data_IF_207356758647
#
_entry.id   IF_207356758647
#
_cell.length_a   1.000
_cell.length_b   1.000
_cell.length_c   1.000
_cell.angle_alpha   90.00
_cell.angle_beta   90.00
_cell.angle_gamma   90.00
#
_symmetry.space_group_name_H-M   'P 1'
#
loop_
_entity.id
_entity.type
_entity.pdbx_description
1 polymer ?
#
# COMPACT_ATOMS: atom_id res chain seq x y z
N UNK A 1 -10.10 -10.06 8.75
CA UNK A 1 -9.74 -10.04 7.51
C UNK A 1 -9.29 -9.84 7.25
N UNK A 2 -8.45 -11.75 6.50
CA UNK A 2 -7.58 -12.22 6.06
C UNK A 2 -6.06 -11.00 5.53
N UNK A 3 -6.67 -10.11 4.14
CA UNK A 3 -5.75 -8.94 4.16
C UNK A 3 -5.38 -8.28 4.97
N UNK A 4 -6.31 -7.62 5.79
CA UNK A 4 -6.15 -6.62 6.86
C UNK A 4 -5.08 -7.19 7.81
N UNK A 5 -5.23 -8.53 8.02
CA UNK A 5 -4.57 -9.12 9.44
C UNK A 5 -2.53 -9.46 8.63
N UNK A 6 -3.23 -9.62 7.26
CA UNK A 6 -1.62 -9.90 6.51
C UNK A 6 -0.76 -8.48 6.60
N UNK A 7 -1.33 -7.16 6.67
CA UNK A 7 -0.68 -6.02 6.36
C UNK A 7 -0.40 -5.83 7.76
N UNK A 8 -1.41 -6.39 9.00
CA UNK A 8 -1.13 -5.80 10.21
C UNK A 8 -0.12 -6.77 10.60
N UNK A 9 0.52 -7.53 10.59
CA UNK A 9 1.73 -8.37 10.57
C UNK A 9 2.90 -7.85 9.71
N UNK A 10 2.55 -7.83 8.56
CA UNK A 10 3.54 -6.40 8.22
C UNK A 10 4.26 -5.84 9.05
N UNK A 11 2.88 -4.51 9.41
CA UNK A 11 3.25 -3.70 10.12
C UNK A 11 3.86 -3.86 11.42
N UNK A 12 3.67 -4.67 12.37
CA UNK A 12 4.47 -5.49 13.35
C UNK A 12 5.97 -5.85 13.46
N UNK A 13 6.20 -6.30 11.82
CA UNK A 13 7.70 -7.02 11.59
C UNK A 13 9.38 -5.82 11.73
N UNK A 14 8.25 -4.72 11.02
CA UNK A 14 9.33 -3.25 11.02
C UNK A 14 8.57 -2.49 11.23
N UNK A 15 8.82 -1.15 11.38
CA UNK A 15 8.17 0.31 11.88
C UNK A 15 7.83 0.98 10.63
N UNK A 16 6.80 1.18 10.09
CA UNK A 16 6.30 2.20 8.68
C UNK A 16 5.95 3.36 9.70
N UNK A 17 5.91 4.08 8.56
CA UNK A 17 5.30 5.24 8.96
C UNK A 17 4.20 5.60 8.12
N UNK A 18 3.62 5.14 6.85
CA UNK A 18 2.08 4.67 6.40
C UNK A 18 2.59 3.95 5.52
N UNK A 19 0.76 3.22 5.02
CA UNK A 19 1.06 2.14 3.70
C UNK A 19 0.22 2.89 2.99
N UNK A 20 0.73 2.79 1.66
CA UNK A 20 0.44 2.95 0.58
C UNK A 20 -0.80 1.73 -0.20
N UNK A 21 -1.19 2.12 -1.23
CA UNK A 21 -2.05 0.91 -1.96
C UNK A 21 -2.92 1.54 -3.32
N UNK A 22 -2.36 0.82 -5.03
CA UNK A 22 -2.61 1.52 -5.45
C UNK A 22 -3.81 0.67 -6.00
N UNK A 23 -4.67 0.36 -5.71
CA UNK A 23 -5.85 0.08 -6.41
C UNK A 23 -7.29 0.46 -5.63
N UNK A 24 -8.32 0.71 -5.66
CA UNK A 24 -9.67 1.27 -5.20
C UNK A 24 -10.15 -0.25 -3.78
N UNK A 25 -10.22 -1.27 -4.86
CA UNK A 25 -10.70 -1.91 -3.95
C UNK A 25 -10.32 -2.79 -2.83
N UNK A 26 -8.35 -2.70 -2.92
CA UNK A 26 -7.57 -2.64 -1.88
C UNK A 26 -7.84 -1.94 -0.87
N UNK A 27 -7.71 -0.39 -0.90
CA UNK A 27 -8.00 0.65 -0.44
C UNK A 27 -9.21 0.63 0.39
N UNK A 28 -10.42 0.18 -0.48
CA UNK A 28 -11.59 0.15 0.37
C UNK A 28 -11.26 -0.79 1.19
N UNK A 29 -11.14 -2.20 0.83
CA UNK A 29 -11.00 -3.29 2.48
C UNK A 29 -10.21 -3.24 3.38
N UNK A 30 -8.95 -2.25 2.87
CA UNK A 30 -8.21 -1.87 4.02
C UNK A 30 -8.55 -0.32 5.17
N UNK A 31 -9.27 0.41 4.69
CA UNK A 31 -9.95 1.34 5.22
C UNK A 31 -10.87 0.96 5.93
N UNK A 32 -11.91 0.10 5.51
CA UNK A 32 -12.89 -0.83 6.05
C UNK A 32 -12.09 -1.96 7.50
N UNK A 33 -11.71 -2.24 7.16
CA UNK A 33 -10.46 -3.39 8.28
C UNK A 33 -9.61 -3.08 9.17
N UNK A 34 -9.14 -1.76 8.66
CA UNK A 34 -8.04 -1.47 9.63
C UNK A 34 -8.43 0.52 9.78
N UNK A 35 -9.36 0.77 9.93
CA UNK A 35 -9.86 1.73 10.49
C UNK A 35 -9.08 2.41 11.94
N UNK A 36 -8.70 1.32 12.57
CA UNK A 36 -8.54 1.47 13.89
C UNK A 36 -6.55 1.82 13.75
N UNK A 37 -6.25 1.08 12.68
CA UNK A 37 -4.55 1.24 12.75
C UNK A 37 -4.26 2.69 12.95
N UNK A 38 -3.00 2.81 13.72
CA UNK A 38 -2.49 3.88 14.00
C UNK A 38 -1.54 4.27 12.99
N UNK A 39 -1.43 3.67 11.72
CA UNK A 39 -0.19 3.76 10.88
C UNK A 39 -1.37 4.55 9.26
N UNK A 40 -1.22 5.41 9.46
CA UNK A 40 -2.07 5.74 8.02
C UNK A 40 -2.05 5.42 7.02
N UNK A 41 -3.07 5.17 6.00
CA UNK A 41 -3.18 4.74 4.84
C UNK A 41 -3.38 5.75 3.54
N UNK A 42 -2.96 5.71 2.87
CA UNK A 42 -3.14 5.94 1.22
C UNK A 42 -3.32 5.43 0.13
N UNK A 43 -3.36 6.30 -0.82
CA UNK A 43 -3.73 6.04 -1.95
C UNK A 43 -2.74 6.61 -3.32
N UNK A 44 -1.84 6.02 -4.05
CA UNK A 44 -1.30 6.40 -5.09
C UNK A 44 -2.23 6.64 -5.95
N UNK A 45 -1.57 7.44 -6.33
CA UNK A 45 -2.22 8.65 -7.45
C UNK A 45 -1.80 8.45 -9.15
N UNK A 46 -2.36 7.37 -9.73
CA UNK A 46 -1.63 7.12 -11.37
C UNK A 46 -1.43 8.52 -12.03
N UNK A 47 -2.27 9.47 -12.05
CA UNK A 47 -2.45 10.51 -12.75
C UNK A 47 -2.67 11.64 -11.98
N UNK A 48 -2.89 12.75 -12.60
CA UNK A 48 -2.95 14.26 -12.17
C UNK A 48 -4.82 14.12 -11.62
N UNK A 49 -5.48 13.32 -12.76
CA UNK A 49 -6.89 13.58 -12.22
C UNK A 49 -7.32 12.43 -11.28
N UNK A 50 -7.96 12.77 -10.29
CA UNK A 50 -8.51 10.80 -9.42
C UNK A 50 -9.24 10.28 -10.01
N UNK A 51 -8.81 9.14 -10.01
CA UNK A 51 -9.78 8.17 -11.00
C UNK A 51 -10.73 7.60 -9.93
N UNK A 52 -10.64 7.26 -8.59
CA UNK A 52 -11.86 6.84 -7.75
C UNK A 52 -11.63 7.95 -6.23
N UNK A 53 -12.68 8.04 -5.54
CA UNK A 53 -12.85 8.50 -4.42
C UNK A 53 -11.65 9.07 -3.89
N UNK A 54 -11.12 7.49 -3.37
CA UNK A 54 -9.89 7.33 -2.21
C UNK A 54 -8.77 7.79 -2.84
N UNK A 55 -9.00 8.08 -4.26
CA UNK A 55 -7.46 9.10 -4.75
C UNK A 55 -7.47 10.57 -4.40
N UNK A 56 -8.98 11.36 -4.05
CA UNK A 56 -9.01 12.37 -3.77
C UNK A 56 -9.13 12.44 -2.13
N UNK A 57 -9.68 11.36 -1.53
CA UNK A 57 -9.73 11.82 0.28
C UNK A 57 -8.31 11.33 1.03
N UNK A 58 -7.68 10.49 0.35
CA UNK A 58 -6.47 9.61 0.91
C UNK A 58 -5.17 9.76 0.40
N UNK A 59 -4.87 10.91 -0.49
CA UNK A 59 -3.76 10.92 -1.94
C UNK A 59 -2.75 10.43 -1.01
N UNK A 60 -1.46 9.95 -1.35
CA UNK A 60 -0.39 9.86 -1.06
C UNK A 60 0.41 11.01 -1.80
N UNK A 61 1.31 11.55 -0.49
CA UNK A 61 1.66 12.76 -0.83
C UNK A 61 3.17 13.44 -0.42
N UNK A 62 4.25 14.42 -1.30
CA UNK A 62 5.41 14.44 -0.51
C UNK A 62 5.14 14.46 0.97
N UNK A 63 6.04 14.39 2.06
CA UNK A 63 5.84 14.74 3.58
C UNK A 63 4.74 13.42 4.47
N UNK A 64 4.69 12.55 3.38
CA UNK A 64 4.32 11.38 4.55
C UNK A 64 5.41 10.56 5.12
N UNK A 65 5.13 10.18 6.27
CA UNK A 65 6.05 9.28 6.97
C UNK A 65 6.42 8.23 6.29
N UNK A 66 8.14 7.99 6.53
CA UNK A 66 8.50 7.02 5.58
C UNK A 66 9.52 5.99 6.99
N UNK A 67 9.86 5.45 6.67
CA UNK A 67 9.29 4.51 5.59
C UNK A 67 8.00 3.85 5.38
N UNK A 68 7.67 3.80 3.83
CA UNK A 68 6.19 3.26 3.45
C UNK A 68 6.07 2.23 3.00
N UNK A 69 5.16 1.37 3.52
CA UNK A 69 4.87 -0.14 3.50
C UNK A 69 3.46 0.02 1.57
N UNK A 70 4.70 -0.13 1.18
CA UNK A 70 3.24 -0.01 -0.54
C UNK A 70 2.95 -1.74 -0.07
N UNK A 71 1.76 -2.05 -0.69
CA UNK A 71 1.16 -3.14 -0.77
C UNK A 71 -0.24 -3.20 -1.61
N UNK A 72 0.02 -4.61 -2.36
CA UNK A 72 -0.40 -4.28 -3.52
C UNK A 72 -0.82 -5.66 -4.18
N UNK A 73 -1.42 -6.57 -5.11
CA UNK A 73 -2.28 -7.65 -5.72
C UNK A 73 -1.03 -7.47 -6.50
N UNK A 74 -0.09 -6.94 -6.97
CA UNK A 74 0.77 -7.05 -8.06
C UNK A 74 1.75 -6.50 -7.39
N UNK A 75 2.92 -7.45 -7.83
CA UNK A 75 4.58 -7.53 -7.68
C UNK A 75 5.11 -5.66 -7.96
N UNK A 76 5.57 -5.04 -6.92
CA UNK A 76 5.96 -4.21 -7.01
C UNK A 76 6.31 -3.15 -8.22
N UNK A 77 5.05 -2.19 -8.93
CA UNK A 77 5.31 -2.03 -9.79
C UNK A 77 6.12 -0.81 -10.27
N UNK A 78 7.23 -0.70 -11.09
CA UNK A 78 8.30 0.31 -11.53
C UNK A 78 7.37 1.61 -12.01
N UNK A 79 5.55 1.62 -12.34
CA UNK A 79 5.13 2.85 -12.19
C UNK A 79 5.36 3.46 -10.86
N UNK A 80 5.33 3.03 -9.62
CA UNK A 80 5.33 3.33 -7.88
C UNK A 80 6.75 3.60 -7.80
N UNK A 81 7.46 2.68 -8.03
CA UNK A 81 8.35 2.20 -7.19
C UNK A 81 10.02 3.24 -7.61
N UNK A 82 9.74 3.41 -8.72
CA UNK A 82 10.59 4.34 -9.53
C UNK A 82 10.64 5.65 -9.19
N UNK A 83 9.27 6.14 -8.12
CA UNK A 83 9.43 7.39 -7.52
C UNK A 83 10.33 7.45 -6.16
N UNK A 84 10.68 6.46 -5.56
CA UNK A 84 11.53 6.10 -4.60
C UNK A 84 12.93 6.03 -4.80
N UNK A 85 14.01 6.77 -3.49
CA UNK A 85 15.04 6.82 -3.77
C UNK A 85 15.61 5.05 -3.46
N UNK A 86 14.90 4.47 -2.40
CA UNK A 86 15.08 2.72 -1.82
C UNK A 86 13.71 2.31 -2.06
N UNK A 87 13.91 0.89 -2.59
CA UNK A 87 12.61 -0.12 -2.64
C UNK A 87 13.40 -1.60 -1.82
N UNK A 88 13.14 -2.16 -0.83
CA UNK A 88 13.42 -3.15 -1.03
C UNK A 88 11.71 -4.31 -0.60
N UNK A 89 12.20 -5.55 -1.76
CA UNK A 89 10.99 -6.28 -1.87
C UNK A 89 11.42 -7.01 -0.86
N UNK A 90 9.55 -7.22 -0.23
CA UNK A 90 9.50 -8.12 1.27
C UNK A 90 8.80 -9.28 0.08
N UNK A 91 9.07 -10.71 1.65
CA UNK A 91 8.71 -11.82 0.61
C UNK A 91 7.09 -11.71 0.65
N UNK A 92 6.18 -11.69 -0.69
CA UNK A 92 5.07 -12.33 -0.85
C UNK A 92 3.88 -12.88 0.40
N UNK A 93 2.85 -12.69 0.44
CA UNK A 93 2.15 -12.90 1.51
C UNK A 93 0.93 -13.85 0.82
N UNK A 94 1.22 -15.28 1.37
CA UNK A 94 -0.60 -15.95 0.43
C UNK A 94 -1.65 -15.64 1.87
N UNK A 95 -2.63 -15.29 1.05
CA UNK A 95 -3.50 -15.24 1.72
C UNK A 95 -4.52 -15.99 1.43
N UNK A 96 -5.04 -17.30 2.28
CA UNK A 96 -5.85 -18.16 1.84
C UNK A 96 -7.42 -17.11 1.97
N UNK A 97 -7.64 -17.93 0.47
CA UNK A 97 -9.24 -17.23 0.68
C UNK A 97 -10.58 -18.63 0.64
N UNK A 98 -11.74 -18.13 0.76
CA UNK A 98 -12.76 -19.42 0.85
C UNK A 98 -12.80 -20.16 -0.65
N UNK A 99 -12.78 -20.91 -0.50
CA UNK A 99 -12.99 -22.18 -1.38
C UNK A 99 -11.61 -22.55 -2.37
N UNK A 100 -10.71 -22.37 -1.62
CA UNK A 100 -9.44 -23.30 -2.06
C UNK A 100 -8.71 -21.96 -3.06
N UNK A 101 -9.67 -20.79 -2.87
CA UNK A 101 -8.65 -19.73 -4.16
C UNK A 101 -7.55 -19.35 -2.68
N UNK A 102 -6.37 -18.77 -3.05
CA UNK A 102 -5.51 -17.74 -2.38
C UNK A 102 -4.92 -16.69 -3.59
N UNK A 103 -4.74 -15.41 -2.68
CA UNK A 103 -4.64 -13.96 -3.25
C UNK A 103 -2.91 -13.65 -2.61
N UNK A 104 -2.01 -13.88 -3.73
CA UNK A 104 -1.00 -13.61 -3.46
C UNK A 104 -0.72 -11.94 -3.23
N UNK A 105 -0.50 -11.52 -1.56
CA UNK A 105 -0.21 -9.97 -1.61
C UNK A 105 1.65 -9.76 -1.64
N UNK A 106 1.41 -8.54 -2.52
CA UNK A 106 2.93 -8.25 -2.93
C UNK A 106 3.24 -6.52 -1.65
N UNK A 107 4.38 -7.00 -1.09
CA UNK A 107 5.11 -5.77 0.14
C UNK A 107 6.15 -5.34 -0.55
N UNK A 108 6.33 -4.26 -0.32
CA UNK A 108 7.71 -3.61 -0.43
C UNK A 108 7.74 -1.90 0.62
N UNK A 109 9.04 -1.99 1.41
CA UNK A 109 9.55 -0.73 1.97
C UNK A 109 10.54 0.23 0.70
N UNK A 110 9.13 1.41 1.03
CA UNK A 110 9.92 2.61 -0.07
C UNK A 110 10.29 3.66 0.92
N UNK A 111 11.25 4.25 0.39
CA UNK A 111 11.60 5.64 1.63
C UNK A 111 12.48 6.40 -0.18
N UNK A 112 12.44 7.85 0.44
CA UNK A 112 12.75 8.62 -0.46
C UNK A 112 12.25 9.06 -2.00
N UNK A 113 10.62 9.74 -1.18
CA UNK A 113 9.82 9.99 -2.34
C UNK A 113 9.98 11.32 -3.13
N UNK A 114 10.29 10.76 -4.17
CA UNK A 114 10.65 12.36 -5.07
C UNK A 114 9.99 13.17 -5.64
N UNK A 115 8.06 12.10 -5.63
CA UNK A 115 7.30 13.36 -6.49
C UNK A 115 6.87 12.37 -7.52
N UNK A 116 5.37 12.26 -7.32
CA UNK A 116 4.99 11.82 -8.62
C UNK A 116 5.35 13.23 -10.17
N UNK A 117 5.58 12.45 -11.26
CA UNK A 117 5.66 13.13 -12.29
C UNK A 117 4.54 14.10 -12.67
N UNK A 118 4.55 15.07 -12.74
CA UNK A 118 3.83 15.99 -13.22
C UNK A 118 2.52 15.82 -14.39
#
# INVERSE_FOLDING_TARGET
>A
DETADAVRKLLSEEAYGAVLVDTRDLSAELLYYMGDAKTPLYVWKRRPEPHHHYEMTRPFVAGTPEPVLLVSLRACRKGISRHFDSVTLLPPVEIPLVRNQTRTLHACALSGFRGADK
#
